data_IF_477456161614
#
_entry.id   IF_477456161614
#
_cell.length_a   1.000
_cell.length_b   1.000
_cell.length_c   1.000
_cell.angle_alpha   90.00
_cell.angle_beta   90.00
_cell.angle_gamma   90.00
#
_symmetry.space_group_name_H-M   'P 1'
#
loop_
_entity.id
_entity.type
_entity.pdbx_description
1 polymer ?
#
# COMPACT_ATOMS: atom_id res chain seq x y z
N UNK A 1 33.67 9.13 23.24
CA UNK A 1 32.78 9.18 22.53
C UNK A 1 31.70 8.85 23.22
N UNK A 2 30.28 9.68 23.38
CA UNK A 2 29.27 9.91 24.80
C UNK A 2 28.43 8.41 23.97
N UNK A 3 27.75 7.54 24.68
CA UNK A 3 26.69 6.57 24.35
C UNK A 3 25.29 7.52 24.50
N UNK A 4 25.24 8.01 24.04
CA UNK A 4 23.64 8.71 24.06
C UNK A 4 22.31 8.08 23.87
N UNK A 5 22.17 8.17 25.41
CA UNK A 5 20.62 7.00 25.83
C UNK A 5 19.81 7.70 24.58
N UNK A 6 19.55 6.56 23.77
CA UNK A 6 18.64 6.64 22.97
C UNK A 6 16.90 6.48 23.59
N UNK A 7 15.99 7.46 23.71
CA UNK A 7 14.91 7.60 24.34
C UNK A 7 14.09 6.41 23.18
N UNK A 8 13.55 5.68 24.02
CA UNK A 8 13.05 4.07 22.88
C UNK A 8 11.55 4.62 22.58
N UNK A 9 11.06 5.83 22.51
CA UNK A 9 9.83 6.63 21.94
C UNK A 9 10.22 7.14 20.70
N UNK A 10 11.57 8.02 20.12
CA UNK A 10 11.79 8.43 19.50
C UNK A 10 12.43 7.07 18.50
N UNK A 11 12.82 6.22 18.98
CA UNK A 11 13.49 4.87 18.02
C UNK A 11 12.35 4.17 17.04
N UNK A 12 11.24 4.33 17.98
CA UNK A 12 9.95 3.74 17.37
C UNK A 12 9.02 4.74 16.34
N UNK A 13 9.44 6.35 16.43
CA UNK A 13 9.05 6.61 15.25
C UNK A 13 10.11 6.88 14.04
N UNK A 14 11.44 6.86 14.51
CA UNK A 14 12.48 6.93 13.21
C UNK A 14 12.68 5.71 12.66
N UNK A 15 11.78 4.43 13.17
CA UNK A 15 11.97 3.42 12.40
C UNK A 15 10.75 3.15 11.74
N UNK A 16 9.17 3.92 11.91
CA UNK A 16 8.50 4.34 11.03
C UNK A 16 8.60 4.59 9.61
N UNK A 17 9.58 5.46 9.72
CA UNK A 17 9.81 6.83 8.64
C UNK A 17 10.94 6.31 8.00
N UNK A 18 12.09 4.71 8.44
CA UNK A 18 12.68 3.82 7.38
C UNK A 18 12.42 3.36 6.86
N UNK A 19 11.36 2.74 7.55
CA UNK A 19 10.76 1.47 6.77
C UNK A 19 9.56 1.65 5.52
N UNK A 20 9.49 3.09 4.88
CA UNK A 20 8.55 3.16 3.91
C UNK A 20 7.58 2.72 3.63
N UNK A 21 6.53 2.19 5.15
CA UNK A 21 5.37 1.89 4.88
C UNK A 21 4.32 2.22 5.94
N UNK A 22 3.10 2.34 5.94
CA UNK A 22 2.27 2.54 7.15
C UNK A 22 2.16 0.77 7.78
N UNK A 23 2.49 1.25 9.14
CA UNK A 23 2.76 -0.22 10.28
C UNK A 23 1.94 0.13 10.83
N UNK A 24 0.49 1.05 11.08
CA UNK A 24 -0.50 0.98 12.16
C UNK A 24 -1.73 0.43 11.50
N UNK A 25 -2.88 -0.05 12.36
CA UNK A 25 -4.42 -0.52 12.34
C UNK A 25 -4.96 -0.27 10.71
N UNK A 26 -4.29 -1.08 9.99
CA UNK A 26 -5.04 -1.00 8.44
C UNK A 26 -6.64 -0.95 8.14
N UNK A 27 -7.54 -1.91 8.91
CA UNK A 27 -8.47 -1.55 9.38
C UNK A 27 -9.12 -0.20 9.33
N UNK A 28 -8.17 0.59 9.81
CA UNK A 28 -8.82 2.16 10.53
C UNK A 28 -8.47 2.77 8.61
N UNK A 29 -7.40 2.77 8.20
CA UNK A 29 -7.61 2.91 6.75
C UNK A 29 -8.82 2.70 5.80
N UNK A 30 -10.00 1.73 5.88
CA UNK A 30 -10.52 1.32 5.30
C UNK A 30 -12.13 1.96 5.68
N UNK A 31 -12.15 1.84 7.02
CA UNK A 31 -13.02 3.05 7.97
C UNK A 31 -13.31 4.32 7.27
N UNK A 32 -11.46 5.15 7.17
CA UNK A 32 -11.48 6.24 6.98
C UNK A 32 -12.22 6.56 5.72
N UNK A 33 -11.85 5.53 4.94
CA UNK A 33 -12.27 5.96 3.54
C UNK A 33 -13.67 5.21 3.39
N UNK A 34 -14.28 5.28 4.37
CA UNK A 34 -16.01 4.11 4.23
C UNK A 34 -15.90 2.88 2.74
N UNK A 35 -14.90 2.59 2.07
CA UNK A 35 -14.39 1.52 1.82
C UNK A 35 -13.53 0.43 1.65
N UNK A 36 -14.12 -0.95 1.25
CA UNK A 36 -12.36 -1.75 1.29
C UNK A 36 -11.80 -1.75 0.21
N UNK A 37 -10.34 -1.90 1.16
CA UNK A 37 -9.40 -1.19 0.20
C UNK A 37 -8.55 -3.23 0.68
N UNK A 38 -9.27 -4.07 0.54
CA UNK A 38 -8.65 -5.15 0.71
C UNK A 38 -7.01 -5.46 1.17
N UNK A 39 -6.66 -4.49 2.49
CA UNK A 39 -5.33 -4.71 2.73
C UNK A 39 -5.18 -5.78 3.94
N UNK A 40 -5.77 -6.59 4.18
CA UNK A 40 -6.11 -7.95 5.07
C UNK A 40 -6.50 -9.50 4.72
N UNK A 41 -5.97 -9.11 3.11
CA UNK A 41 -5.94 -10.44 2.37
C UNK A 41 -7.54 -10.99 2.76
N UNK A 42 -8.01 -12.41 3.27
CA UNK A 42 -8.88 -13.18 3.72
C UNK A 42 -9.89 -12.55 4.04
N UNK A 43 -9.39 -12.18 5.80
CA UNK A 43 -10.08 -11.20 6.23
C UNK A 43 -10.79 -10.38 6.00
N UNK A 44 -10.50 -9.30 4.89
CA UNK A 44 -11.15 -8.67 4.15
C UNK A 44 -12.59 -9.62 3.46
N UNK A 45 -12.92 -10.53 3.08
CA UNK A 45 -13.69 -10.97 2.19
C UNK A 45 -14.56 -12.10 3.42
N UNK A 46 -13.99 -12.06 4.26
CA UNK A 46 -14.81 -12.66 5.91
C UNK A 46 -15.79 -11.45 6.48
N UNK A 47 -16.89 -12.33 7.32
CA UNK A 47 -17.79 -11.21 8.53
C UNK A 47 -16.71 -10.80 9.23
N UNK A 48 -15.63 -10.73 9.58
CA UNK A 48 -14.46 -10.45 10.36
C UNK A 48 -13.98 -8.85 9.74
N UNK A 49 -14.44 -8.71 8.51
CA UNK A 49 -14.06 -7.41 8.25
C UNK A 49 -14.73 -6.29 8.95
N UNK A 50 -14.34 -5.08 9.11
CA UNK A 50 -14.40 -4.12 9.68
C UNK A 50 -15.85 -3.15 8.95
N UNK A 51 -15.30 -3.40 8.00
CA UNK A 51 -16.76 -2.31 6.75
C UNK A 51 -17.96 -3.33 7.13
N UNK A 52 -17.72 -4.57 7.17
CA UNK A 52 -19.08 -5.60 7.10
C UNK A 52 -19.87 -5.59 8.28
N UNK A 53 -18.49 -5.49 9.75
CA UNK A 53 -19.09 -4.86 10.92
C UNK A 53 -19.78 -3.50 11.18
N UNK A 54 -20.26 -2.93 10.18
CA UNK A 54 -20.78 -1.67 9.87
C UNK A 54 -19.80 -0.49 10.99
N UNK A 55 -18.48 -0.80 11.53
CA UNK A 55 -17.38 0.06 11.51
C UNK A 55 -17.96 1.29 11.48
N UNK A 56 -18.71 2.43 12.18
CA UNK A 56 -17.98 4.13 11.66
C UNK A 56 -16.95 4.49 11.33
N UNK A 57 -16.31 5.57 11.31
CA UNK A 57 -15.03 5.76 10.76
C UNK A 57 -14.50 6.26 12.63
N UNK A 58 -12.62 6.44 11.91
CA UNK A 58 -12.57 6.18 13.46
C UNK A 58 -12.39 7.52 13.88
N UNK A 59 -12.65 7.78 15.35
CA UNK A 59 -13.13 9.19 16.41
C UNK A 59 -14.36 9.60 15.81
N UNK A 60 -14.89 9.33 15.38
CA UNK A 60 -16.76 9.50 15.04
C UNK A 60 -17.46 9.15 15.60
N UNK A 61 -18.42 9.31 16.68
CA UNK A 61 -19.31 8.18 17.28
C UNK A 61 -20.09 8.19 16.38
N UNK A 62 -21.29 7.57 16.64
CA UNK A 62 -22.50 6.97 15.67
C UNK A 62 -23.34 8.12 15.51
N UNK A 63 -23.21 8.76 16.42
CA UNK A 63 -24.16 10.24 16.92
C UNK A 63 -23.90 11.16 15.83
N UNK A 64 -22.42 11.33 15.41
CA UNK A 64 -22.33 12.61 14.76
C UNK A 64 -22.60 12.87 13.45
N UNK A 65 -23.55 13.84 12.84
CA UNK A 65 -23.71 14.34 11.72
C UNK A 65 -22.99 13.84 10.73
N UNK A 66 -23.30 13.13 9.67
CA UNK A 66 -22.06 13.00 8.42
C UNK A 66 -22.41 14.11 7.50
N UNK A 67 -20.97 15.27 7.45
CA UNK A 67 -21.28 16.50 6.61
C UNK A 67 -20.49 16.31 5.54
N UNK A 68 -21.31 16.58 4.47
CA UNK A 68 -21.06 16.57 2.96
C UNK A 68 -19.53 16.92 2.68
N UNK A 69 -19.04 16.53 1.85
CA UNK A 69 -17.94 16.31 1.23
C UNK A 69 -17.70 17.93 0.37
N UNK A 70 -17.17 18.60 0.14
CA UNK A 70 -16.73 19.40 -1.06
C UNK A 70 -16.19 18.78 -2.08
N UNK A 71 -16.23 19.59 -2.97
CA UNK A 71 -15.44 18.79 -4.21
C UNK A 71 -13.81 18.54 -4.11
N UNK A 72 -13.39 19.61 -3.53
CA UNK A 72 -12.13 19.09 -2.90
C UNK A 72 -11.93 17.80 -1.88
N UNK A 73 -12.65 17.89 -1.16
CA UNK A 73 -13.02 16.59 -0.28
C UNK A 73 -13.26 15.44 -0.74
N UNK A 74 -14.06 15.42 -2.17
CA UNK A 74 -13.93 14.16 -2.56
C UNK A 74 -12.56 13.90 -3.63
N UNK A 75 -12.00 14.91 -4.49
CA UNK A 75 -10.62 14.63 -4.93
C UNK A 75 -9.64 13.96 -4.15
N UNK A 76 -9.50 14.56 -2.74
CA UNK A 76 -8.63 14.16 -1.48
C UNK A 76 -8.91 12.95 -1.00
N UNK A 77 -10.34 12.37 -1.14
CA UNK A 77 -10.61 11.03 -0.77
C UNK A 77 -10.09 10.08 -1.95
N UNK A 78 -10.27 10.50 -2.96
CA UNK A 78 -9.55 9.50 -4.49
C UNK A 78 -8.62 8.87 -4.14
N UNK A 79 -7.85 10.31 -4.44
CA UNK A 79 -6.30 10.33 -4.15
C UNK A 79 -5.95 9.72 -2.80
N UNK A 80 -6.48 9.42 -1.56
CA UNK A 80 -6.30 8.85 -0.52
C UNK A 80 -6.80 7.50 -0.83
N UNK A 81 -7.21 6.85 -1.89
CA UNK A 81 -8.36 5.70 -1.39
C UNK A 81 -6.70 4.90 -2.76
N UNK A 82 -6.22 5.59 -3.46
CA UNK A 82 -5.22 5.02 -4.80
C UNK A 82 -4.48 4.95 -3.44
N UNK A 83 -3.78 5.35 -3.01
CA UNK A 83 -2.48 6.10 -2.54
C UNK A 83 -2.37 4.75 -1.03
N UNK A 84 -3.65 4.70 -0.40
CA UNK A 84 -3.51 4.04 0.61
C UNK A 84 -3.81 2.32 0.22
N UNK A 85 -4.43 2.13 -1.21
CA UNK A 85 -4.34 0.58 -1.62
C UNK A 85 -2.83 -0.15 -2.29
N UNK A 86 -2.08 1.22 -2.22
CA UNK A 86 -1.02 1.01 -2.91
C UNK A 86 -0.01 0.67 -2.12
N UNK A 87 -0.22 1.07 -0.97
CA UNK A 87 0.60 1.25 0.83
C UNK A 87 1.43 2.20 0.60
N UNK A 88 1.49 3.48 -0.14
CA UNK A 88 2.56 4.58 -1.14
C UNK A 88 2.35 5.35 0.37
N UNK A 89 3.56 5.93 0.40
CA UNK A 89 3.27 7.43 1.32
C UNK A 89 3.38 8.56 0.54
N UNK A 90 2.71 9.90 0.46
CA UNK A 90 2.58 11.05 0.18
C UNK A 90 3.92 11.02 -0.85
N UNK A 91 4.94 11.23 -0.19
CA UNK A 91 6.54 11.93 -1.68
C UNK A 91 6.41 10.70 -2.10
N UNK A 92 6.48 9.52 -1.90
CA UNK A 92 6.57 8.34 -2.97
C UNK A 92 5.41 8.84 -4.31
N UNK A 93 4.12 8.83 -3.58
CA UNK A 93 2.80 8.95 -4.59
C UNK A 93 3.01 9.79 -5.82
N UNK A 94 3.33 11.25 -5.34
CA UNK A 94 3.62 12.72 -5.88
C UNK A 94 4.66 12.45 -7.05
N UNK A 95 6.27 11.77 -6.51
CA UNK A 95 6.44 10.85 -7.27
C UNK A 95 6.26 10.36 -8.39
N UNK A 96 5.30 9.32 -8.53
CA UNK A 96 4.36 8.78 -9.63
C UNK A 96 3.91 9.42 -10.12
N UNK A 97 3.05 10.02 -9.24
CA UNK A 97 1.94 11.42 -10.63
C UNK A 97 2.65 12.16 -11.07
N UNK A 98 3.57 12.65 -10.84
CA UNK A 98 4.67 13.37 -11.70
C UNK A 98 5.33 12.77 -13.33
N UNK A 99 5.59 11.56 -12.90
CA UNK A 99 6.19 10.63 -14.03
C UNK A 99 4.78 10.20 -14.65
N UNK A 100 3.73 9.99 -14.19
CA UNK A 100 2.63 9.82 -14.82
C UNK A 100 1.69 10.98 -16.13
N UNK A 101 2.24 12.75 -15.13
CA UNK A 101 1.95 13.98 -16.38
C UNK A 101 2.61 13.82 -17.37
N UNK A 102 4.02 13.44 -17.41
CA UNK A 102 5.05 13.35 -18.25
C UNK A 102 4.68 12.60 -19.24
N UNK A 103 3.90 11.36 -19.30
CA UNK A 103 3.64 10.66 -20.21
C UNK A 103 2.70 11.32 -20.69
N UNK A 104 2.65 11.10 -22.48
CA UNK A 104 2.04 10.92 -23.22
C UNK A 104 0.22 10.15 -23.08
N UNK A 105 -1.12 10.43 -23.29
CA UNK A 105 -2.68 9.77 -22.54
C UNK A 105 -2.77 10.47 -21.28
N UNK A 106 -4.21 9.98 -20.64
CA UNK A 106 -4.57 10.20 -19.65
C UNK A 106 -3.46 10.16 -18.49
N UNK A 107 -3.54 10.79 -17.84
CA UNK A 107 -2.98 11.26 -16.37
C UNK A 107 -3.19 9.86 -15.51
N UNK A 108 -3.97 9.51 -15.29
CA UNK A 108 -5.11 8.60 -14.58
C UNK A 108 -4.22 7.05 -15.00
N UNK A 109 -4.92 6.79 -16.15
CA UNK A 109 -4.43 5.70 -16.84
C UNK A 109 -3.01 5.41 -16.84
N UNK A 110 -1.99 6.15 -16.72
CA UNK A 110 -0.69 6.30 -16.94
C UNK A 110 -0.35 5.91 -15.20
N UNK A 111 -0.71 6.68 -14.52
CA UNK A 111 -0.46 6.79 -13.08
C UNK A 111 -1.40 5.21 -12.73
N UNK A 112 -1.80 4.78 -13.28
CA UNK A 112 -2.63 3.25 -12.45
C UNK A 112 -1.61 2.26 -13.52
N UNK A 113 -0.71 2.33 -14.80
CA UNK A 113 -0.26 1.95 -15.45
C UNK A 113 0.93 1.24 -14.55
N UNK A 114 1.87 2.86 -13.99
CA UNK A 114 2.70 2.46 -13.48
C UNK A 114 2.87 2.14 -11.88
N UNK A 115 1.86 2.12 -11.04
CA UNK A 115 1.50 1.52 -10.11
C UNK A 115 1.29 -0.10 -10.19
N UNK A 116 0.55 -0.65 -11.44
CA UNK A 116 0.34 -1.60 -11.47
C UNK A 116 1.13 -2.77 -11.80
N UNK A 117 2.15 -2.14 -12.29
CA UNK A 117 3.64 -2.62 -13.41
C UNK A 117 4.46 -3.01 -11.75
N UNK A 118 4.46 -2.57 -10.73
CA UNK A 118 5.37 -2.84 -9.26
C UNK A 118 5.50 -3.96 -9.42
N UNK A 119 6.67 -4.77 -8.72
CA UNK A 119 6.90 -6.09 -8.52
C UNK A 119 6.13 -6.59 -7.21
N UNK A 120 6.06 -5.85 -6.00
CA UNK A 120 4.81 -5.66 -4.74
C UNK A 120 3.50 -6.25 -5.62
N UNK A 121 3.07 -5.55 -6.16
CA UNK A 121 1.52 -5.53 -7.10
C UNK A 121 1.63 -6.46 -7.67
N UNK A 122 2.18 -7.15 -8.62
CA UNK A 122 2.60 -8.08 -9.64
C UNK A 122 2.48 -9.32 -8.83
N UNK A 123 3.07 -9.82 -7.66
CA UNK A 123 3.33 -11.14 -6.76
C UNK A 123 1.77 -10.62 -5.78
N UNK A 124 1.27 -9.91 -5.83
CA UNK A 124 -0.50 -10.07 -5.22
C UNK A 124 -0.94 -10.47 -6.28
N UNK A 125 -0.87 -9.65 -7.44
CA UNK A 125 -1.96 -9.90 -8.30
C UNK A 125 -1.68 -11.48 -9.27
N UNK A 126 -0.32 -11.85 -8.67
CA UNK A 126 -0.52 -13.45 -9.09
C UNK A 126 -1.01 -14.38 -8.47
N UNK A 127 -1.60 -13.80 -7.17
CA UNK A 127 -1.92 -14.48 -5.64
C UNK A 127 -1.34 -15.65 -5.17
N UNK A 128 0.28 -14.82 -5.46
CA UNK A 128 1.29 -15.38 -4.51
C UNK A 128 1.48 -15.03 -3.23
N UNK A 129 0.56 -14.14 -2.67
CA UNK A 129 0.14 -13.51 -1.23
C UNK A 129 -1.35 -12.94 -1.35
N UNK A 130 -1.55 -13.17 -0.35
CA UNK A 130 -2.67 -12.83 -0.22
C UNK A 130 -3.64 -11.49 0.28
N UNK A 131 -2.53 -10.46 0.10
CA UNK A 131 -2.71 -9.24 0.42
C UNK A 131 -1.18 -8.40 0.12
N UNK A 132 -1.38 -6.59 -0.79
CA UNK A 132 -0.07 -6.34 -1.06
C UNK A 132 0.73 -6.24 0.34
N UNK A 133 0.38 -5.83 1.25
CA UNK A 133 1.30 -5.57 2.58
C UNK A 133 2.52 -7.28 2.87
N UNK A 134 1.75 -8.65 2.21
CA UNK A 134 2.51 -9.81 2.53
C UNK A 134 3.36 -9.88 1.21
N UNK A 135 2.93 -9.83 -0.28
CA UNK A 135 3.61 -9.43 -1.12
C UNK A 135 4.82 -8.64 -1.37
N UNK A 136 4.53 -7.44 -0.85
CA UNK A 136 5.83 -6.51 -0.23
C UNK A 136 6.86 -7.07 0.51
N UNK A 137 6.44 -7.69 1.37
CA UNK A 137 7.70 -8.58 2.84
C UNK A 137 7.94 -9.76 2.10
N UNK A 138 7.65 -10.60 1.18
CA UNK A 138 7.88 -11.60 0.46
C UNK A 138 8.91 -11.08 -0.61
N UNK A 139 8.85 -9.98 -1.20
CA UNK A 139 9.74 -8.91 -2.24
C UNK A 139 10.88 -8.86 -1.49
N UNK A 140 10.72 -8.17 -0.27
CA UNK A 140 11.71 -7.57 0.16
C UNK A 140 12.62 -8.74 1.19
N UNK A 141 12.20 -10.03 1.30
CA UNK A 141 13.07 -10.92 1.79
C UNK A 141 13.39 -11.42 0.83
N UNK A 142 13.19 -11.17 -0.57
CA UNK A 142 14.09 -11.63 -1.45
C UNK A 142 13.85 -13.37 -1.93
N UNK A 143 12.19 -13.76 -1.61
CA UNK A 143 11.51 -14.77 -2.16
C UNK A 143 11.53 -14.70 -3.63
N UNK A 144 11.13 -13.63 -4.50
CA UNK A 144 11.06 -13.37 -5.85
C UNK A 144 11.96 -13.45 -6.33
N UNK A 145 12.16 -14.39 -7.49
CA UNK A 145 12.92 -14.33 -8.47
C UNK A 145 12.37 -13.43 -9.90
N UNK A 146 12.96 -12.51 -10.45
CA UNK A 146 12.31 -11.94 -11.94
C UNK A 146 13.77 -12.47 -13.08
N UNK A 147 13.12 -12.86 -13.70
CA UNK A 147 14.07 -13.74 -14.92
C UNK A 147 15.54 -14.29 -14.40
N UNK A 148 14.99 -15.02 -13.07
CA UNK A 148 16.03 -16.19 -12.37
C UNK A 148 16.98 -15.28 -11.64
N UNK A 149 16.96 -14.40 -11.87
CA UNK A 149 17.66 -13.37 -10.56
C UNK A 149 16.79 -12.71 -9.15
N UNK A 150 16.98 -12.77 -8.01
CA UNK A 150 16.66 -12.68 -6.59
C UNK A 150 16.50 -10.94 -7.00
N UNK A 151 15.43 -10.57 -6.31
CA UNK A 151 15.36 -9.05 -6.64
C UNK A 151 14.74 -8.95 -5.16
N UNK A 152 15.18 -7.92 -4.31
CA UNK A 152 14.60 -7.18 -3.26
C UNK A 152 13.98 -6.39 -3.00
N UNK A 153 13.43 -5.44 -3.88
CA UNK A 153 13.16 -4.03 -3.69
C UNK A 153 11.89 -4.40 -4.60
N UNK A 154 11.07 -3.53 -3.61
CA UNK A 154 9.20 -3.94 -4.17
C UNK A 154 8.86 -2.77 -4.78
N UNK A 155 9.55 -1.84 -5.59
CA UNK A 155 9.26 -0.93 -5.86
C UNK A 155 10.05 -0.82 -7.92
N UNK A 156 10.41 -2.04 -7.90
CA UNK A 156 10.96 -2.73 -9.06
C UNK A 156 9.97 -2.75 -9.89
N UNK A 157 10.53 -1.78 -11.12
CA UNK A 157 9.04 -1.72 -12.55
C UNK A 157 8.99 -3.41 -13.27
N UNK A 158 8.41 -4.10 -13.53
CA UNK A 158 8.02 -5.17 -13.98
C UNK A 158 7.96 -4.90 -15.23
N UNK A 159 8.60 -5.43 -16.27
CA UNK A 159 8.03 -5.15 -18.02
C UNK A 159 7.47 -6.02 -18.75
N UNK A 160 7.07 -6.20 -19.59
CA UNK A 160 6.52 -7.02 -20.36
C UNK A 160 7.38 -8.19 -20.83
N UNK A 161 7.19 -9.53 -20.24
CA UNK A 161 7.68 -11.17 -21.05
C UNK A 161 8.74 -11.01 -19.79
N UNK A 162 8.94 -10.60 -18.63
CA UNK A 162 9.84 -10.66 -17.05
C UNK A 162 9.05 -11.92 -16.83
N UNK A 163 10.04 -12.99 -16.60
CA UNK A 163 9.73 -13.99 -15.73
C UNK A 163 9.50 -14.00 -14.17
N UNK A 164 8.76 -14.42 -13.32
CA UNK A 164 8.71 -13.89 -12.19
C UNK A 164 8.24 -15.70 -11.58
N UNK A 165 9.39 -15.15 -10.51
CA UNK A 165 8.99 -17.23 -9.80
C UNK A 165 9.47 -16.84 -8.56
N UNK A 166 8.51 -17.42 -7.61
CA UNK A 166 8.98 -17.96 -6.17
C UNK A 166 10.59 -18.65 -6.18
N UNK A 167 11.21 -18.42 -5.22
CA UNK A 167 12.44 -18.72 -4.57
C UNK A 167 11.92 -20.33 -4.38
N UNK A 168 13.16 -21.68 -4.54
CA UNK A 168 12.88 -22.59 -4.51
C UNK A 168 12.44 -23.07 -2.46
N UNK A 169 13.60 -22.25 -2.21
CA UNK A 169 13.40 -22.02 -0.23
C UNK A 169 11.78 -21.43 0.17
N UNK A 170 11.41 -21.15 -0.63
CA UNK A 170 10.39 -20.29 0.11
C UNK A 170 9.17 -21.05 -0.79
N UNK A 171 9.76 -22.09 -1.33
CA UNK A 171 7.75 -23.00 -1.74
C UNK A 171 7.36 -23.63 -0.87
#
# INVERSE_FOLDING_TARGET
HPIMAVDRKRNVEYRRFKLGRYLGPTCRLCRTEGVKLYLKGDRCNSRQCAIERGKGQPGKNSRDRVKKLSDYGLQLRSKQRVKRTYGMFEKQFRGFFSNATRQQGVTGDNLIKILETRLDNIVYRMHFAASRNQARQLVSHGHILVNGKRVSIPSYIVRANDSIEVHESSK
#
